data_IF_129794233973
#
_entry.id   IF_129794233973
#
_cell.length_a   1.000
_cell.length_b   1.000
_cell.length_c   1.000
_cell.angle_alpha   90.00
_cell.angle_beta   90.00
_cell.angle_gamma   90.00
#
_symmetry.space_group_name_H-M   'P 1'
#
loop_
_entity.id
_entity.type
_entity.pdbx_description
1 polymer ?
#
# COMPACT_ATOMS: atom_id res chain seq x y z
N UNK A 1 16.50 -23.36 32.45
CA UNK A 1 17.20 -22.48 31.63
C UNK A 1 16.19 -22.76 30.20
N UNK A 2 16.71 -23.38 29.29
CA UNK A 2 16.02 -23.67 28.40
C UNK A 2 14.91 -23.39 27.48
N UNK A 3 14.01 -22.98 28.15
CA UNK A 3 12.77 -22.97 27.74
C UNK A 3 12.12 -21.44 27.62
N UNK A 4 13.07 -20.46 28.72
CA UNK A 4 13.40 -19.18 28.81
C UNK A 4 14.12 -18.57 27.61
N UNK A 5 15.42 -19.08 27.13
CA UNK A 5 15.81 -18.90 25.96
C UNK A 5 14.87 -18.92 24.85
N UNK A 6 14.04 -20.31 24.78
CA UNK A 6 13.82 -20.21 23.33
C UNK A 6 12.64 -19.72 23.15
N UNK A 7 11.61 -19.43 24.31
CA UNK A 7 10.71 -18.42 24.37
C UNK A 7 11.29 -16.45 24.13
N UNK A 8 12.66 -16.16 24.65
CA UNK A 8 13.12 -14.69 24.29
C UNK A 8 13.92 -15.03 23.12
N UNK A 9 14.03 -16.05 22.42
CA UNK A 9 14.40 -15.92 20.84
C UNK A 9 13.41 -15.82 19.80
N UNK A 10 12.17 -16.45 19.92
CA UNK A 10 11.20 -16.54 19.24
C UNK A 10 10.04 -14.72 19.34
N UNK A 11 10.10 -14.12 20.51
CA UNK A 11 9.93 -12.95 20.65
C UNK A 11 10.87 -12.27 19.93
N UNK A 12 11.84 -12.14 20.02
CA UNK A 12 13.06 -11.88 19.12
C UNK A 12 12.95 -11.35 17.51
N UNK A 13 12.49 -12.49 17.12
CA UNK A 13 12.30 -13.33 16.15
C UNK A 13 10.59 -12.31 15.47
N UNK A 14 9.58 -12.24 16.28
CA UNK A 14 8.21 -12.10 16.13
C UNK A 14 8.14 -10.31 15.72
N UNK A 15 9.60 -9.53 16.61
CA UNK A 15 9.94 -8.06 16.78
C UNK A 15 10.21 -8.02 15.25
N UNK A 16 11.48 -8.79 14.73
CA UNK A 16 12.31 -8.39 13.66
C UNK A 16 11.38 -8.47 12.99
N UNK A 17 10.52 -9.55 12.68
CA UNK A 17 9.13 -9.71 11.47
C UNK A 17 8.54 -8.37 11.41
N UNK A 18 7.86 -7.91 12.67
CA UNK A 18 7.09 -6.62 12.87
C UNK A 18 7.75 -5.48 12.09
N UNK A 19 8.67 -5.08 12.47
CA UNK A 19 9.86 -4.57 11.89
C UNK A 19 9.69 -4.13 10.17
N UNK A 20 9.84 -5.32 9.95
CA UNK A 20 10.11 -5.89 8.22
C UNK A 20 8.68 -5.51 7.68
N UNK A 21 7.60 -6.03 8.09
CA UNK A 21 6.63 -5.71 7.87
C UNK A 21 5.89 -3.86 8.19
N UNK A 22 6.74 -3.16 8.67
CA UNK A 22 7.25 -1.89 8.68
C UNK A 22 7.47 -1.21 7.78
N UNK A 23 8.56 -1.83 7.03
CA UNK A 23 9.04 -1.18 6.24
C UNK A 23 8.38 -1.21 5.18
N UNK A 24 7.42 -1.73 4.85
CA UNK A 24 6.95 -2.38 3.23
C UNK A 24 5.94 -1.10 3.37
N UNK A 25 5.82 -0.79 4.76
CA UNK A 25 4.14 0.23 4.46
C UNK A 25 5.10 1.59 4.62
N UNK A 26 6.44 1.71 5.04
CA UNK A 26 7.03 3.03 4.64
C UNK A 26 7.52 2.88 3.53
N UNK A 27 7.76 1.82 2.78
CA UNK A 27 8.61 1.82 1.56
C UNK A 27 7.06 2.27 0.41
N UNK A 28 6.29 1.66 0.57
CA UNK A 28 5.10 2.00 0.30
C UNK A 28 4.53 3.54 0.03
N UNK A 29 4.69 4.32 0.92
CA UNK A 29 4.37 5.92 1.51
C UNK A 29 5.01 6.14 0.91
N UNK A 30 6.52 6.29 0.52
CA UNK A 30 7.36 7.00 0.25
C UNK A 30 7.88 6.84 -1.39
N UNK A 31 7.17 5.73 -1.84
CA UNK A 31 7.17 5.25 -3.57
C UNK A 31 6.38 6.03 -3.77
N UNK A 32 4.57 6.46 -3.20
CA UNK A 32 3.75 7.03 -3.91
C UNK A 32 3.85 8.14 -2.75
N UNK A 33 4.19 8.99 -2.40
CA UNK A 33 4.24 10.15 -2.04
C UNK A 33 3.88 11.11 -3.89
N UNK A 34 4.72 10.66 -4.46
CA UNK A 34 4.37 11.74 -5.70
C UNK A 34 3.15 11.89 -6.07
N UNK A 35 2.28 10.56 -6.12
CA UNK A 35 1.13 9.96 -6.75
C UNK A 35 0.42 11.17 -5.72
N UNK A 36 0.38 10.88 -4.51
CA UNK A 36 -0.77 11.82 -3.64
C UNK A 36 -0.36 12.84 -3.10
N UNK A 37 0.97 13.74 -3.59
CA UNK A 37 0.90 15.19 -3.81
C UNK A 37 0.37 15.96 -5.15
N UNK A 38 0.28 14.82 -5.97
CA UNK A 38 -0.24 15.24 -7.59
C UNK A 38 -1.88 15.02 -7.32
N UNK A 39 -2.59 14.35 -6.48
CA UNK A 39 -3.95 13.92 -5.88
C UNK A 39 -4.26 15.30 -5.03
N UNK A 40 -3.18 15.41 -3.87
CA UNK A 40 -3.96 16.12 -3.13
C UNK A 40 -3.79 18.20 -3.12
N UNK A 41 -2.33 18.16 -4.40
CA UNK A 41 -2.29 19.41 -5.29
C UNK A 41 -2.91 19.91 -6.47
N UNK A 42 -2.50 19.01 -7.20
CA UNK A 42 -2.82 19.44 -8.68
C UNK A 42 -4.67 18.96 -8.62
N UNK A 43 -4.86 17.98 -8.32
CA UNK A 43 -6.07 17.26 -8.79
C UNK A 43 -7.45 18.15 -7.70
N UNK A 44 -6.93 17.99 -6.40
CA UNK A 44 -7.59 19.11 -5.85
C UNK A 44 -7.37 20.73 -5.60
N UNK A 45 -6.65 21.24 -6.20
CA UNK A 45 -6.56 23.05 -6.98
C UNK A 45 -7.63 23.03 -7.89
N UNK A 46 -7.69 21.72 -9.38
CA UNK A 46 -8.35 22.05 -10.19
C UNK A 46 -10.25 21.59 -9.49
N UNK A 47 -10.03 20.83 -8.31
CA UNK A 47 -12.13 20.95 -8.45
C UNK A 47 -11.90 21.98 -7.46
N UNK A 48 -11.11 22.61 -6.42
CA UNK A 48 -11.73 23.80 -5.87
C UNK A 48 -12.09 24.90 -6.86
N UNK A 49 -11.07 25.00 -7.94
CA UNK A 49 -11.35 26.36 -9.04
C UNK A 49 -12.46 26.11 -9.62
N UNK A 50 -13.02 24.64 -10.25
CA UNK A 50 -14.55 24.10 -11.06
C UNK A 50 -15.46 24.36 -10.14
N UNK A 51 -15.38 23.86 -8.81
CA UNK A 51 -16.50 24.24 -7.90
C UNK A 51 -16.56 25.73 -7.55
N UNK A 52 -15.77 26.74 -7.21
CA UNK A 52 -15.72 27.93 -7.13
C UNK A 52 -16.30 28.84 -8.36
N UNK A 53 -16.33 28.58 -9.70
CA UNK A 53 -16.96 28.81 -10.57
C UNK A 53 -18.17 28.02 -10.97
N UNK A 54 -19.31 27.12 -9.98
CA UNK A 54 -20.39 26.91 -9.99
C UNK A 54 -21.21 27.84 -9.59
N UNK A 55 -20.80 28.54 -8.59
CA UNK A 55 -21.61 29.39 -7.87
C UNK A 55 -22.02 30.69 -8.28
N UNK A 56 -22.92 30.15 -9.00
CA UNK A 56 -23.97 31.43 -10.13
C UNK A 56 -24.67 31.91 -9.97
N UNK A 57 -25.49 33.02 -9.24
CA UNK A 57 -26.95 33.79 -8.83
C UNK A 57 -27.45 33.12 -10.12
N UNK A 58 -27.11 32.69 -11.00
CA UNK A 58 -28.59 32.65 -12.64
C UNK A 58 -28.63 31.55 -12.00
N UNK A 59 -28.00 30.22 -11.54
CA UNK A 59 -28.14 28.91 -11.58
C UNK A 59 -29.23 28.85 -10.64
N UNK A 60 -29.69 27.29 -10.40
CA UNK A 60 -30.36 26.72 -9.15
C UNK A 60 -29.80 26.02 -8.69
N UNK A 61 -30.45 25.77 -7.35
CA UNK A 61 -29.73 25.01 -6.46
C UNK A 61 -29.14 23.42 -6.95
N UNK A 62 -29.60 23.12 -7.28
CA UNK A 62 -29.87 21.76 -8.14
C UNK A 62 -29.02 21.55 -9.02
N UNK A 63 -28.93 22.15 -10.11
CA UNK A 63 -27.80 22.56 -10.88
C UNK A 63 -26.60 23.57 -10.74
N UNK A 64 -26.31 24.02 -9.28
CA UNK A 64 -24.97 24.07 -8.59
C UNK A 64 -24.75 22.91 -8.10
N UNK A 65 -25.48 22.08 -7.26
CA UNK A 65 -25.00 21.16 -6.62
C UNK A 65 -24.03 19.73 -7.60
N UNK A 66 -24.95 19.50 -8.84
CA UNK A 66 -24.76 18.87 -9.60
C UNK A 66 -23.54 19.32 -10.88
N UNK A 67 -22.68 20.26 -10.69
CA UNK A 67 -21.77 21.06 -11.41
C UNK A 67 -21.01 20.77 -10.45
N UNK A 68 -20.71 21.07 -9.06
CA UNK A 68 -19.93 20.77 -8.01
C UNK A 68 -19.40 19.33 -8.42
N UNK A 69 -20.08 18.13 -7.92
CA UNK A 69 -20.05 17.03 -8.07
C UNK A 69 -19.51 16.26 -9.42
N UNK A 70 -19.61 16.67 -10.76
CA UNK A 70 -19.14 16.95 -11.74
C UNK A 70 -17.88 17.17 -11.76
N UNK A 71 -17.11 18.39 -11.04
CA UNK A 71 -16.39 19.04 -10.67
C UNK A 71 -15.29 17.73 -9.70
N UNK A 72 -15.76 17.38 -8.75
CA UNK A 72 -15.25 16.20 -8.11
C UNK A 72 -15.43 14.80 -8.65
N UNK A 73 -15.10 14.64 -9.43
CA UNK A 73 -15.12 13.04 -10.33
C UNK A 73 -13.49 12.64 -10.29
N UNK A 74 -12.91 13.47 -11.21
CA UNK A 74 -11.07 13.62 -11.22
C UNK A 74 -10.26 13.11 -9.67
N UNK A 75 -10.93 13.66 -8.87
CA UNK A 75 -10.19 13.39 -7.33
C UNK A 75 -10.68 12.29 -6.87
N UNK A 76 -12.30 11.97 -7.09
CA UNK A 76 -12.57 10.55 -6.76
C UNK A 76 -11.99 9.56 -7.43
N UNK A 77 -12.00 9.61 -8.11
CA UNK A 77 -11.42 8.18 -9.19
C UNK A 77 -10.27 8.55 -9.05
N UNK A 78 -9.19 9.07 -8.54
CA UNK A 78 -7.69 9.51 -8.83
C UNK A 78 -7.59 8.28 -7.23
N UNK A 79 -8.54 8.94 -5.98
CA UNK A 79 -8.56 8.19 -5.03
C UNK A 79 -8.50 6.86 -5.15
N UNK A 80 -9.75 5.99 -5.66
CA UNK A 80 -10.54 5.03 -5.67
C UNK A 80 -9.18 4.39 -6.64
N UNK A 81 -8.59 4.69 -7.51
CA UNK A 81 -7.57 3.73 -8.31
C UNK A 81 -6.39 3.58 -7.54
N UNK A 82 -5.76 4.89 -6.52
CA UNK A 82 -4.60 4.22 -5.74
C UNK A 82 -5.39 3.63 -4.53
N UNK A 83 -6.55 4.07 -3.89
CA UNK A 83 -6.89 3.05 -3.24
C UNK A 83 -6.87 1.50 -3.19
N UNK A 84 -7.72 1.38 -4.63
CA UNK A 84 -7.83 -0.44 -5.18
C UNK A 84 -6.21 -1.13 -5.88
N UNK A 85 -5.29 -0.22 -6.44
CA UNK A 85 -4.07 -0.44 -6.64
C UNK A 85 -3.17 -1.13 -5.08
N UNK A 86 -3.73 -0.52 -4.07
CA UNK A 86 -2.67 -0.53 -2.99
C UNK A 86 -3.36 -1.78 -2.05
N UNK A 87 -4.95 -2.12 -2.89
CA UNK A 87 -5.65 -3.24 -1.62
C UNK A 87 -5.19 -4.64 -2.51
N UNK A 88 -4.91 -4.44 -3.91
CA UNK A 88 -4.09 -5.49 -4.60
C UNK A 88 -2.82 -5.76 -4.23
N UNK A 89 -1.95 -4.45 -4.04
CA UNK A 89 -0.38 -4.79 -3.43
C UNK A 89 -0.59 -5.53 -2.48
N UNK A 90 -1.68 -4.73 -0.37
CA UNK A 90 -1.52 -5.77 0.24
C UNK A 90 -1.88 -6.85 0.19
N UNK A 91 -2.89 -7.50 -0.15
CA UNK A 91 -3.53 -8.65 -0.97
C UNK A 91 -2.60 -9.63 -0.98
N UNK A 92 -1.34 -9.69 -2.34
CA UNK A 92 -0.70 -10.13 -2.48
C UNK A 92 0.63 -10.56 -1.78
N UNK A 93 1.07 -9.14 -0.85
CA UNK A 93 1.88 -9.24 0.40
C UNK A 93 1.57 -10.40 1.37
N UNK A 94 0.33 -10.54 1.74
CA UNK A 94 -0.61 -11.18 2.92
C UNK A 94 -0.58 -12.93 2.24
N UNK A 95 -0.77 -12.71 1.13
CA UNK A 95 -0.66 -13.97 0.25
C UNK A 95 0.49 -14.73 0.47
N UNK A 96 1.34 -13.94 -0.19
CA UNK A 96 3.25 -14.11 0.29
C UNK A 96 3.23 -14.83 1.83
N UNK A 97 3.00 -14.03 2.73
CA UNK A 97 3.03 -14.57 3.98
C UNK A 97 2.25 -15.50 4.66
N UNK A 98 1.19 -16.11 4.13
CA UNK A 98 0.25 -17.17 4.31
C UNK A 98 1.33 -18.14 3.85
N UNK A 99 1.90 -18.42 2.69
CA UNK A 99 2.74 -19.27 2.15
C UNK A 99 4.05 -19.80 2.59
N UNK A 100 4.38 -18.14 3.46
CA UNK A 100 5.65 -18.53 4.38
C UNK A 100 4.92 -19.13 6.21
N UNK A 101 3.79 -19.03 6.51
CA UNK A 101 3.01 -19.48 7.71
C UNK A 101 2.80 -21.13 7.49
N UNK A 102 2.37 -21.21 6.40
CA UNK A 102 2.37 -22.82 5.73
C UNK A 102 3.42 -23.77 5.47
N UNK A 103 4.60 -23.47 4.96
CA UNK A 103 6.19 -23.86 5.19
C UNK A 103 6.64 -23.85 6.50
N UNK A 104 6.42 -22.71 7.53
CA UNK A 104 6.79 -23.05 8.59
C UNK A 104 5.81 -24.15 10.12
N UNK A 105 4.64 -24.34 9.32
CA UNK A 105 3.72 -25.36 9.91
C UNK A 105 4.43 -26.48 9.75
N UNK A 106 4.81 -26.76 8.40
CA UNK A 106 4.82 -28.08 7.68
C UNK A 106 5.89 -28.23 8.18
N UNK A 107 7.26 -27.89 8.14
CA UNK A 107 8.53 -27.62 8.61
C UNK A 107 8.51 -28.21 10.44
N UNK A 108 7.59 -27.90 11.12
CA UNK A 108 7.47 -28.54 12.64
C UNK A 108 7.25 -29.33 12.38
N UNK A 109 6.15 -30.52 11.30
CA UNK A 109 5.49 -31.70 11.30
C UNK A 109 7.15 -32.57 11.19
N UNK A 110 8.00 -32.12 10.40
CA UNK A 110 9.45 -32.92 10.12
C UNK A 110 10.27 -33.12 10.88
N UNK A 111 10.34 -34.81 11.53
CA UNK A 111 11.35 -35.31 12.42
C UNK A 111 12.84 -34.82 12.19
N UNK A 112 13.79 -33.82 12.89
CA UNK A 112 14.73 -33.46 12.84
C UNK A 112 15.26 -31.95 12.22
N UNK A 113 14.05 -31.21 12.20
CA UNK A 113 14.44 -30.06 11.32
C UNK A 113 14.20 -28.95 13.13
N UNK A 114 15.16 -28.30 13.22
CA UNK A 114 15.96 -27.56 14.48
C UNK A 114 16.12 -26.10 14.53
N UNK A 115 15.83 -25.25 13.05
CA UNK A 115 15.74 -24.20 12.67
C UNK A 115 14.16 -23.50 12.05
N UNK A 116 13.08 -24.27 12.02
CA UNK A 116 11.64 -23.56 11.12
C UNK A 116 11.59 -22.19 11.63
N UNK A 117 11.69 -22.05 12.76
CA UNK A 117 11.87 -20.42 13.21
C UNK A 117 12.30 -19.29 11.99
N UNK A 118 14.11 -19.53 12.02
CA UNK A 118 14.70 -18.94 10.98
C UNK A 118 14.54 -19.26 9.75
N UNK A 119 13.57 -20.25 9.15
CA UNK A 119 13.47 -20.48 7.92
C UNK A 119 12.06 -19.61 7.47
N UNK A 120 11.08 -19.80 8.75
CA UNK A 120 10.07 -18.32 8.50
C UNK A 120 10.80 -16.91 8.46
N UNK A 121 11.53 -17.03 9.37
CA UNK A 121 12.08 -15.59 9.09
C UNK A 121 12.82 -15.12 7.78
N UNK A 122 13.74 -16.00 7.27
CA UNK A 122 13.94 -15.77 5.88
C UNK A 122 12.70 -15.72 4.80
N UNK A 123 12.08 -16.09 5.35
CA UNK A 123 10.76 -16.54 4.03
C UNK A 123 10.27 -15.38 3.93
N UNK A 124 9.90 -15.04 5.21
CA UNK A 124 8.98 -13.41 5.41
C UNK A 124 10.04 -11.96 4.86
N UNK A 125 11.35 -12.65 4.64
CA UNK A 125 12.23 -11.24 4.30
C UNK A 125 12.08 -11.39 2.35
N UNK A 126 11.98 -12.29 2.53
CA UNK A 126 12.13 -12.64 0.54
C UNK A 126 10.56 -12.04 0.44
N UNK A 127 9.58 -12.27 0.89
CA UNK A 127 8.28 -12.05 0.41
C UNK A 127 8.46 -10.21 0.51
N UNK A 128 8.76 -9.97 1.97
CA UNK A 128 8.57 -8.29 1.80
C UNK A 128 9.64 -7.43 0.86
N UNK A 129 10.83 -8.21 0.89
CA UNK A 129 12.19 -7.45 -0.36
C UNK A 129 11.05 -7.56 -1.78
N UNK A 130 10.53 -8.95 -2.22
CA UNK A 130 10.04 -8.52 -3.49
C UNK A 130 9.09 -7.89 -3.99
N UNK A 131 7.93 -7.84 -2.44
CA UNK A 131 7.07 -6.82 -2.68
C UNK A 131 7.21 -5.17 -2.69
N UNK A 132 8.68 -5.05 -1.85
CA UNK A 132 9.42 -3.83 -1.73
C UNK A 132 9.54 -3.63 -3.87
N UNK A 133 10.17 -4.58 -4.31
CA UNK A 133 10.76 -4.31 -5.56
C UNK A 133 9.23 -3.94 -6.61
N UNK A 134 7.92 -4.36 -6.09
CA UNK A 134 7.05 -4.37 -7.12
C UNK A 134 6.74 -2.93 -6.60
N UNK A 135 7.07 -2.00 -6.11
CA UNK A 135 6.39 -0.21 -5.78
C UNK A 135 6.76 0.26 -6.76
N UNK A 136 7.58 0.64 -7.57
CA UNK A 136 8.49 1.12 -8.53
C UNK A 136 7.15 1.29 -9.47
N UNK A 137 6.92 -0.06 -10.51
CA UNK A 137 6.07 -0.30 -11.08
C UNK A 137 4.61 -0.24 -10.53
N UNK A 138 4.13 -0.50 -9.41
CA UNK A 138 2.79 0.12 -9.07
C UNK A 138 2.86 1.80 -9.16
N UNK A 139 3.74 2.61 -8.82
CA UNK A 139 3.86 4.17 -8.98
C UNK A 139 3.44 4.02 -10.27
N UNK A 140 4.48 3.71 -11.38
CA UNK A 140 4.48 4.39 -12.84
C UNK A 140 3.52 3.68 -13.36
N UNK A 141 2.87 2.60 -12.88
CA UNK A 141 0.98 2.44 -13.24
C UNK A 141 0.14 3.57 -12.75
N UNK A 142 0.06 3.95 -11.43
CA UNK A 142 -0.64 4.66 -11.33
C UNK A 142 -0.56 5.94 -11.60
N UNK A 143 0.67 6.66 -11.98
CA UNK A 143 1.82 8.27 -12.72
C UNK A 143 0.86 8.13 -14.45
N UNK A 144 0.94 6.75 -14.83
CA UNK A 144 0.32 6.76 -16.44
C UNK A 144 -1.11 7.03 -15.81
N UNK A 145 -1.87 5.88 -15.71
CA UNK A 145 -2.97 6.39 -15.24
C UNK A 145 -3.88 7.29 -14.93
N UNK A 146 -3.06 8.54 -13.84
CA UNK A 146 -3.46 9.73 -13.70
C UNK A 146 -3.18 10.90 -14.73
N UNK A 147 -2.09 10.53 -16.14
CA UNK A 147 -1.71 11.07 -16.61
C UNK A 147 -0.78 12.53 -16.41
N UNK A 148 -0.10 11.87 -15.14
CA UNK A 148 1.16 12.41 -14.71
C UNK A 148 2.43 12.93 -15.74
N UNK A 149 2.70 13.45 -16.48
CA UNK A 149 3.46 13.86 -17.41
C UNK A 149 4.43 14.26 -16.67
N UNK A 150 5.43 13.49 -16.77
CA UNK A 150 6.78 13.90 -15.98
C UNK A 150 7.68 14.89 -16.88
N UNK A 151 7.43 15.98 -16.58
CA UNK A 151 8.08 17.41 -16.17
C UNK A 151 9.53 16.91 -16.18
N UNK A 152 10.69 16.93 -17.21
CA UNK A 152 11.84 16.86 -17.26
C UNK A 152 12.38 18.03 -16.88
#
# INVERSE_FOLDING_TARGET
MSRHIAAAEEQIVTERLRRKLNEVNSAAQSQLSAVQDHINFTLQQAYFKCAYECFDRRRKQDEISNCVEHCSVPVLQAQNLVEGEMSKFQERLQRSLLVCQDKYESSKLQPGQSNAMGDLESCVNVAIDDSIKTLPFLEEKLRTSLGMNDST
#
